data_IF_659029552963
#
_entry.id   IF_659029552963
#
_cell.length_a   1.000
_cell.length_b   1.000
_cell.length_c   1.000
_cell.angle_alpha   90.00
_cell.angle_beta   90.00
_cell.angle_gamma   90.00
#
_symmetry.space_group_name_H-M   'P 1'
#
loop_
_entity.id
_entity.type
_entity.pdbx_description
1 polymer ?
#
# COMPACT_ATOMS: atom_id res chain seq x y z
N UNK A 1 19.17 0.51 21.40
CA UNK A 1 19.21 -0.85 22.24
C UNK A 1 18.39 -1.27 21.33
N UNK A 2 18.50 -2.40 19.96
CA UNK A 2 17.89 -3.02 19.38
C UNK A 2 17.24 -3.88 19.75
N UNK A 3 15.33 -4.69 20.18
CA UNK A 3 15.65 -5.28 21.01
C UNK A 3 14.37 -6.65 20.41
N UNK A 4 15.29 -7.55 19.98
CA UNK A 4 14.14 -8.52 19.03
C UNK A 4 12.88 -9.01 20.20
N UNK A 5 11.66 -8.73 19.76
CA UNK A 5 10.10 -8.97 20.14
C UNK A 5 9.51 -10.68 20.10
N UNK A 6 9.55 -10.90 18.79
CA UNK A 6 9.55 -11.96 18.30
C UNK A 6 10.27 -12.54 17.19
N UNK A 7 10.48 -13.96 17.08
CA UNK A 7 10.85 -15.15 16.07
C UNK A 7 9.95 -15.64 15.41
N UNK A 8 9.74 -14.99 14.14
CA UNK A 8 8.80 -15.62 13.40
C UNK A 8 9.13 -17.18 13.00
N UNK A 9 8.12 -17.96 12.76
CA UNK A 9 8.51 -19.43 12.94
C UNK A 9 7.42 -20.10 11.81
N UNK A 10 7.87 -21.17 11.04
CA UNK A 10 6.78 -21.80 10.15
C UNK A 10 5.69 -22.25 10.61
N UNK A 11 4.98 -22.25 11.84
CA UNK A 11 3.86 -21.98 12.59
C UNK A 11 3.76 -20.85 12.86
N UNK A 12 3.97 -20.05 13.34
CA UNK A 12 3.69 -18.65 13.92
C UNK A 12 3.15 -18.06 12.23
N UNK A 13 3.81 -18.13 11.02
CA UNK A 13 3.94 -16.94 9.99
C UNK A 13 5.64 -16.48 9.88
N UNK A 14 5.48 -16.74 8.76
CA UNK A 14 7.03 -16.30 7.78
C UNK A 14 6.50 -15.11 6.65
N UNK A 15 8.08 -14.40 6.90
CA UNK A 15 7.71 -13.21 5.74
C UNK A 15 6.30 -12.37 5.52
N UNK A 16 7.04 -11.72 7.11
CA UNK A 16 5.81 -10.64 7.13
C UNK A 16 6.63 -9.50 6.44
N UNK A 17 5.03 -8.98 5.63
CA UNK A 17 5.39 -8.55 4.18
C UNK A 17 4.59 -6.95 3.99
N UNK A 18 3.64 -7.03 4.62
CA UNK A 18 3.04 -5.65 5.33
C UNK A 18 3.55 -4.66 6.69
N UNK A 19 2.63 -3.99 6.30
CA UNK A 19 2.87 -2.90 8.19
C UNK A 19 1.82 -3.50 8.80
N UNK A 20 2.59 -3.46 10.37
CA UNK A 20 1.20 -3.77 11.32
C UNK A 20 0.73 -2.52 11.56
N UNK A 21 -0.41 -2.80 12.09
CA UNK A 21 -1.41 -1.27 12.66
C UNK A 21 -1.47 -1.28 14.53
N UNK A 22 -1.31 -0.43 14.61
CA UNK A 22 -1.70 -0.45 15.83
C UNK A 22 -3.74 0.22 16.27
N UNK A 23 -4.39 -0.85 16.85
CA UNK A 23 -5.81 -1.01 16.70
C UNK A 23 -6.36 -0.07 18.02
N UNK A 24 -7.26 0.18 17.96
CA UNK A 24 -8.23 0.70 19.18
C UNK A 24 -8.35 0.35 20.39
N UNK A 25 -8.00 -1.09 20.40
CA UNK A 25 -7.74 -1.91 21.58
C UNK A 25 -6.26 -1.48 21.71
N UNK A 26 -5.73 -1.06 21.61
CA UNK A 26 -4.11 -0.23 22.03
C UNK A 26 -3.13 -1.48 21.59
N UNK A 27 -3.61 -2.72 20.87
CA UNK A 27 -2.83 -3.96 20.69
C UNK A 27 -2.49 -3.59 18.82
N UNK A 28 -1.06 -4.37 18.53
CA UNK A 28 -0.61 -4.22 16.78
C UNK A 28 -0.96 -5.95 16.36
N UNK A 29 -1.55 -5.43 15.31
CA UNK A 29 -2.21 -6.57 14.19
C UNK A 29 -1.22 -6.68 13.35
N UNK A 30 -1.28 -7.69 12.28
CA UNK A 30 -0.59 -7.81 11.16
C UNK A 30 -0.68 -8.83 10.56
N UNK A 31 0.20 -9.01 9.48
CA UNK A 31 -0.28 -10.12 8.53
C UNK A 31 1.39 -10.98 7.99
N UNK A 32 1.59 -12.18 8.20
CA UNK A 32 2.20 -12.57 7.01
C UNK A 32 2.23 -13.35 5.66
N UNK A 33 2.95 -13.60 4.80
CA UNK A 33 2.89 -14.04 3.19
C UNK A 33 2.21 -15.44 4.01
N UNK A 34 3.68 -15.91 4.54
CA UNK A 34 3.36 -17.55 4.16
C UNK A 34 3.70 -17.80 5.68
N UNK A 35 3.50 -19.08 6.50
CA UNK A 35 3.42 -20.10 7.10
C UNK A 35 2.35 -19.76 7.47
N UNK A 36 1.83 -20.39 8.80
CA UNK A 36 0.60 -20.73 9.73
C UNK A 36 0.59 -22.64 9.33
N UNK A 37 -0.59 -22.73 9.73
CA UNK A 37 -1.11 -24.83 9.30
C UNK A 37 -0.98 -24.76 8.32
N UNK A 38 -1.17 -23.63 6.91
CA UNK A 38 -1.60 -24.35 5.52
C UNK A 38 -0.53 -23.59 4.71
N UNK A 39 0.88 -23.05 5.17
CA UNK A 39 1.79 -22.47 4.69
C UNK A 39 1.41 -21.26 3.34
N UNK A 40 0.25 -20.63 4.36
CA UNK A 40 -0.61 -19.51 3.30
C UNK A 40 -0.93 -18.29 3.94
N UNK A 41 -0.01 -18.28 4.76
CA UNK A 41 0.15 -16.69 5.67
C UNK A 41 -0.81 -16.83 7.29
N UNK A 42 -0.37 -16.03 8.11
CA UNK A 42 -1.11 -15.67 9.25
C UNK A 42 -2.05 -14.12 9.62
N UNK A 43 -2.81 -14.00 10.37
CA UNK A 43 -3.14 -12.72 11.06
C UNK A 43 -2.73 -13.52 12.63
N UNK A 44 -1.80 -11.92 13.02
CA UNK A 44 -1.01 -12.04 14.37
C UNK A 44 -2.03 -10.50 14.98
N UNK A 45 -1.83 -11.14 16.21
CA UNK A 45 -1.78 -9.77 17.57
C UNK A 45 -0.59 -9.87 18.15
N UNK A 46 0.09 -8.36 18.46
CA UNK A 46 0.75 -8.32 18.94
C UNK A 46 0.81 -7.48 20.29
N UNK A 47 0.69 -7.71 21.68
CA UNK A 47 0.41 -7.07 23.09
C UNK A 47 1.97 -6.22 23.08
N UNK A 48 2.32 -5.22 23.07
CA UNK A 48 3.54 -4.61 23.15
C UNK A 48 3.31 -4.34 24.46
N UNK A 49 2.14 -4.15 25.89
CA UNK A 49 2.52 -3.77 27.05
C UNK A 49 2.90 -5.42 27.77
N UNK A 50 2.46 -6.85 27.39
CA UNK A 50 2.75 -8.17 27.37
C UNK A 50 3.70 -8.45 27.16
N UNK A 51 4.13 -7.75 25.52
CA UNK A 51 5.12 -8.89 25.15
C UNK A 51 5.06 -10.15 24.37
N UNK A 52 3.17 -10.47 24.39
CA UNK A 52 2.46 -11.37 23.79
C UNK A 52 2.18 -11.54 22.42
N UNK A 53 2.97 -12.25 21.56
CA UNK A 53 2.23 -12.96 20.17
C UNK A 53 1.11 -14.04 20.44
N UNK A 54 0.06 -13.68 19.61
CA UNK A 54 -0.99 -14.44 19.41
C UNK A 54 -1.16 -14.74 17.91
N UNK A 55 -1.19 -15.86 17.35
CA UNK A 55 -1.92 -16.29 16.21
C UNK A 55 -3.26 -16.07 16.25
N UNK A 56 -4.11 -15.28 15.44
CA UNK A 56 -5.55 -15.32 15.43
C UNK A 56 -6.20 -16.08 14.49
N UNK A 57 -5.86 -16.39 12.98
CA UNK A 57 -6.00 -16.65 11.89
C UNK A 57 -4.73 -17.60 11.26
N UNK A 58 -5.45 -18.83 10.88
CA UNK A 58 -4.40 -19.49 9.91
C UNK A 58 -5.03 -19.15 8.22
N UNK A 59 -4.70 -18.80 7.34
CA UNK A 59 -4.72 -18.22 6.18
C UNK A 59 -5.37 -20.38 5.09
N UNK A 60 -5.63 -19.81 4.26
CA UNK A 60 -5.77 -21.26 3.43
C UNK A 60 -6.27 -20.71 2.20
N UNK A 61 -6.38 -21.70 1.04
CA UNK A 61 -6.79 -21.88 -0.45
C UNK A 61 -8.31 -21.20 -0.59
N UNK A 62 -9.19 -21.49 0.74
CA UNK A 62 -10.57 -21.72 0.78
C UNK A 62 -10.94 -19.76 1.18
N UNK A 63 -10.15 -19.73 2.24
CA UNK A 63 -10.40 -18.33 3.37
C UNK A 63 -9.83 -17.43 2.70
N UNK A 64 -8.75 -17.66 1.59
CA UNK A 64 -8.01 -16.39 1.08
C UNK A 64 -6.15 -16.98 1.46
N UNK A 65 -5.32 -16.62 1.10
CA UNK A 65 -4.40 -16.64 0.96
C UNK A 65 -2.93 -15.77 0.39
N UNK A 66 -2.08 -15.81 1.24
CA UNK A 66 -0.78 -15.07 1.09
C UNK A 66 -1.21 -13.29 0.87
N UNK A 67 -1.99 -12.47 2.04
CA UNK A 67 -2.13 -11.42 2.07
C UNK A 67 -0.52 -10.60 2.28
N UNK A 68 -0.93 -9.80 1.13
CA UNK A 68 0.20 -8.89 1.19
C UNK A 68 0.20 -7.34 1.57
N UNK A 69 -0.91 -6.62 1.44
CA UNK A 69 -1.42 -4.79 1.77
C UNK A 69 -1.48 -5.82 3.34
N UNK A 70 -1.58 -4.33 4.38
CA UNK A 70 -1.70 -4.08 5.73
C UNK A 70 -3.28 -4.56 6.13
N UNK A 71 -3.85 -4.21 7.31
CA UNK A 71 -5.05 -4.50 7.76
C UNK A 71 -4.98 -2.87 8.24
N UNK A 72 -6.23 -2.73 7.78
CA UNK A 72 -6.93 -1.39 8.34
C UNK A 72 -8.16 -1.47 9.04
N UNK A 73 -7.88 -0.60 10.70
CA UNK A 73 -8.91 -0.15 11.36
C UNK A 73 -9.76 0.35 10.83
N UNK A 74 -11.88 0.19 10.50
CA UNK A 74 -12.73 0.73 10.07
C UNK A 74 -13.20 1.68 11.29
N UNK A 75 -13.99 2.57 11.32
CA UNK A 75 -14.90 3.35 11.99
C UNK A 75 -15.67 2.31 12.98
N UNK A 76 -16.03 1.03 12.18
CA UNK A 76 -16.86 -0.12 12.90
C UNK A 76 -16.04 -0.61 14.08
N UNK A 77 -15.11 -0.53 13.96
CA UNK A 77 -13.81 -1.37 14.96
C UNK A 77 -13.35 -2.66 14.62
N UNK A 78 -13.90 -2.87 13.53
CA UNK A 78 -12.87 -4.20 13.02
C UNK A 78 -11.96 -4.27 11.92
N UNK A 79 -11.21 -5.16 11.63
CA UNK A 79 -10.01 -5.12 11.09
C UNK A 79 -10.50 -5.60 9.71
N UNK A 80 -10.17 -4.80 8.40
CA UNK A 80 -10.80 -5.04 7.19
C UNK A 80 -8.91 -5.53 6.55
N UNK A 81 -9.19 -6.22 5.47
CA UNK A 81 -7.78 -6.48 4.50
C UNK A 81 -8.13 -7.41 3.19
N UNK A 82 -7.10 -7.46 2.60
CA UNK A 82 -7.10 -8.17 1.13
C UNK A 82 -6.04 -9.59 1.56
N UNK A 83 -6.26 -10.36 0.84
CA UNK A 83 -5.64 -11.64 0.50
C UNK A 83 -5.04 -11.79 -1.32
N UNK A 84 -4.18 -11.59 -1.47
CA UNK A 84 -3.33 -11.53 -3.21
C UNK A 84 -4.28 -13.55 -3.51
N UNK A 85 -3.97 -14.34 -3.24
CA UNK A 85 -4.95 -15.20 -3.45
C UNK A 85 -5.75 -16.62 -3.15
N UNK A 86 -6.24 -16.88 -3.34
CA UNK A 86 -7.58 -18.38 -2.46
C UNK A 86 -8.81 -17.79 -2.75
N UNK A 87 -9.63 -18.05 -1.94
CA UNK A 87 -11.19 -17.74 -2.33
C UNK A 87 -11.56 -18.79 -3.11
N UNK A 88 -12.73 -18.59 -3.77
CA UNK A 88 -13.71 -19.35 -4.77
C UNK A 88 -13.09 -19.37 -5.86
N UNK A 89 -12.52 -18.46 -6.54
CA UNK A 89 -11.72 -18.39 -7.63
C UNK A 89 -10.52 -18.11 -7.61
N UNK A 90 -9.42 -18.46 -6.15
CA UNK A 90 -7.96 -18.46 -6.34
C UNK A 90 -7.77 -16.77 -6.81
N UNK A 91 -8.66 -15.45 -6.75
CA UNK A 91 -8.20 -14.79 -6.87
C UNK A 91 -8.46 -13.23 -6.04
N UNK A 92 -7.90 -13.95 -4.67
CA UNK A 92 -8.13 -13.56 -3.28
C UNK A 92 -9.46 -12.84 -2.79
N UNK A 93 -9.29 -12.76 -2.28
CA UNK A 93 -10.45 -12.01 -0.92
C UNK A 93 -10.09 -10.98 -0.16
N UNK A 94 -11.68 -10.37 0.04
CA UNK A 94 -11.79 -9.36 1.34
C UNK A 94 -12.17 -9.87 2.53
N UNK A 95 -11.52 -9.46 3.61
CA UNK A 95 -11.80 -10.25 4.89
C UNK A 95 -12.16 -9.28 5.67
N UNK A 96 -12.84 -9.83 7.17
CA UNK A 96 -13.44 -9.04 8.19
C UNK A 96 -12.87 -9.84 9.09
N UNK A 97 -11.94 -8.93 10.05
CA UNK A 97 -11.42 -9.65 11.39
C UNK A 97 -11.90 -8.88 12.62
N UNK A 98 -13.20 -9.57 13.37
CA UNK A 98 -13.09 -9.19 14.67
C UNK A 98 -12.77 -9.28 15.72
N UNK A 99 -12.18 -8.01 16.36
CA UNK A 99 -11.36 -8.04 17.46
C UNK A 99 -11.95 -8.62 19.12
N UNK A 100 -13.20 -8.12 18.91
CA UNK A 100 -13.81 -8.31 20.12
C UNK A 100 -14.04 -9.87 20.76
N UNK A 101 -14.61 -10.65 19.40
CA UNK A 101 -14.77 -11.86 19.67
C UNK A 101 -13.80 -12.62 18.86
N UNK A 102 -12.67 -12.53 18.08
CA UNK A 102 -11.61 -13.17 17.72
C UNK A 102 -12.35 -13.79 16.37
N UNK A 103 -13.34 -13.26 15.63
CA UNK A 103 -13.58 -13.90 14.67
C UNK A 103 -13.28 -13.58 13.76
N UNK A 104 -12.98 -14.30 12.39
CA UNK A 104 -12.63 -14.21 10.69
C UNK A 104 -14.04 -14.42 10.37
N UNK A 105 -13.88 -13.49 9.03
CA UNK A 105 -15.06 -13.56 8.38
C UNK A 105 -14.60 -12.83 6.55
N UNK A 106 -14.72 -14.06 5.59
CA UNK A 106 -14.77 -13.69 4.60
C UNK A 106 -15.96 -12.66 3.74
N UNK A 107 -15.57 -11.67 3.27
CA UNK A 107 -16.71 -10.75 2.83
C UNK A 107 -16.55 -10.95 1.56
N UNK A 108 -15.75 -11.12 0.17
CA UNK A 108 -16.08 -11.44 -1.05
C UNK A 108 -14.96 -11.55 -1.88
N UNK A 109 -14.90 -12.41 -2.48
CA UNK A 109 -14.47 -13.64 -3.05
C UNK A 109 -14.48 -12.75 -4.65
N UNK A 110 -12.73 -12.31 -5.12
CA UNK A 110 -12.66 -11.93 -6.38
C UNK A 110 -12.43 -13.17 -6.98
N UNK A 111 -12.35 -12.41 -8.54
CA UNK A 111 -13.02 -13.19 -9.71
C UNK A 111 -11.76 -12.73 -10.78
N UNK A 112 -11.33 -13.46 -11.75
CA UNK A 112 -10.74 -12.01 -12.71
C UNK A 112 -11.44 -11.41 -13.52
N UNK A 113 -12.91 -11.66 -13.84
CA UNK A 113 -13.39 -10.56 -14.06
C UNK A 113 -14.09 -9.26 -13.60
N UNK A 114 -14.44 -9.31 -12.34
CA UNK A 114 -14.55 -8.28 -11.23
C UNK A 114 -13.32 -7.81 -10.61
N UNK A 115 -12.00 -8.31 -10.38
CA UNK A 115 -10.76 -8.21 -9.76
C UNK A 115 -9.49 -9.71 -9.47
N UNK A 116 -8.83 -8.93 -9.20
CA UNK A 116 -7.71 -10.13 -8.57
C UNK A 116 -6.57 -9.65 -8.56
N UNK A 117 -6.09 -10.51 -7.29
CA UNK A 117 -4.57 -10.32 -7.09
C UNK A 117 -4.48 -8.83 -6.48
N UNK A 118 -4.88 -8.42 -5.59
CA UNK A 118 -4.70 -6.97 -4.90
C UNK A 118 -3.47 -7.40 -4.08
N UNK A 119 -2.90 -5.93 -3.96
CA UNK A 119 -1.15 -5.91 -3.60
C UNK A 119 -1.60 -4.88 -2.44
N UNK A 120 -2.26 -4.13 -2.42
CA UNK A 120 -2.03 -2.90 -1.65
C UNK A 120 -3.44 -2.91 -0.11
N UNK A 121 -3.05 -1.82 0.23
CA UNK A 121 -3.98 -1.77 1.23
C UNK A 121 -5.11 -1.05 1.41
N UNK A 122 -6.63 -1.72 2.04
CA UNK A 122 -7.56 -0.85 2.09
C UNK A 122 -7.57 0.67 2.71
N UNK A 123 -8.42 1.62 2.15
CA UNK A 123 -8.52 2.65 3.04
C UNK A 123 -10.28 2.60 3.14
N UNK A 124 -10.31 3.63 4.47
CA UNK A 124 -11.80 4.15 4.90
C UNK A 124 -12.16 5.27 4.68
N UNK A 125 -12.65 5.92 3.14
CA UNK A 125 -13.07 7.48 2.99
C UNK A 125 -14.13 7.92 4.02
N UNK A 126 -14.35 9.08 3.61
CA UNK A 126 -14.94 10.14 4.37
C UNK A 126 -16.19 9.60 4.24
N UNK A 127 -16.74 8.90 3.45
CA UNK A 127 -18.09 8.45 3.27
C UNK A 127 -18.33 7.26 3.71
N UNK A 128 -17.47 6.86 4.86
CA UNK A 128 -17.32 5.70 5.46
C UNK A 128 -17.99 4.32 4.80
N UNK A 129 -17.35 3.89 3.65
CA UNK A 129 -16.87 2.65 2.17
C UNK A 129 -15.29 2.61 2.68
N UNK A 130 -15.24 1.43 2.24
CA UNK A 130 -13.53 0.85 1.79
C UNK A 130 -13.56 1.02 0.62
N UNK A 131 -12.12 1.76 0.44
CA UNK A 131 -12.12 1.76 -1.60
C UNK A 131 -10.53 0.55 -1.46
N UNK A 132 -10.17 -0.05 -2.32
CA UNK A 132 -8.72 -0.68 -2.76
C UNK A 132 -9.17 -0.62 -4.05
N UNK A 133 -7.87 -1.37 -4.41
CA UNK A 133 -7.66 -1.76 -5.71
C UNK A 133 -6.48 -3.11 -5.83
N UNK A 134 -7.21 -3.69 -7.34
CA UNK A 134 -6.11 -4.93 -7.09
C UNK A 134 -5.46 -4.81 -8.66
N UNK A 135 -4.63 -5.53 -8.60
CA UNK A 135 -3.65 -5.35 -9.40
C UNK A 135 -3.62 -6.37 -10.82
N UNK A 136 -4.39 -7.27 -10.96
CA UNK A 136 -5.33 -8.13 -12.12
C UNK A 136 -6.73 -7.95 -12.01
N UNK A 137 -7.25 -8.44 -13.42
CA UNK A 137 -8.83 -8.39 -12.93
C UNK A 137 -9.23 -7.35 -13.52
N UNK A 138 -10.67 -7.35 -13.91
CA UNK A 138 -11.47 -6.49 -14.62
C UNK A 138 -11.70 -6.82 -16.21
N UNK A 139 -12.35 -6.15 -16.89
CA UNK A 139 -12.32 -6.16 -18.22
C UNK A 139 -11.34 -6.46 -18.95
N UNK A 140 -10.31 -5.62 -18.44
CA UNK A 140 -8.54 -5.53 -19.56
C UNK A 140 -7.61 -6.62 -18.31
N UNK A 141 -7.94 -7.12 -17.45
CA UNK A 141 -7.31 -8.21 -16.99
C UNK A 141 -6.19 -6.93 -16.01
N UNK A 142 -6.35 -5.83 -16.09
CA UNK A 142 -5.20 -4.50 -15.69
C UNK A 142 -5.37 -4.21 -14.21
N UNK A 143 -5.82 -5.04 -13.73
CA UNK A 143 -6.60 -4.30 -12.28
C UNK A 143 -8.08 -3.85 -12.27
N UNK A 144 -8.13 -3.83 -11.25
CA UNK A 144 -10.00 -2.25 -10.86
C UNK A 144 -9.53 -1.86 -9.75
N UNK A 145 -10.08 -0.42 -9.46
CA UNK A 145 -10.84 0.31 -8.40
C UNK A 145 -12.15 -0.40 -7.57
N UNK A 146 -12.31 -0.46 -6.56
CA UNK A 146 -13.55 -0.56 -5.69
C UNK A 146 -13.75 -0.13 -5.02
N UNK A 147 -15.34 -0.33 -4.50
CA UNK A 147 -15.78 0.36 -3.02
C UNK A 147 -16.35 -1.28 -2.54
N UNK A 148 -16.11 -1.19 -1.31
CA UNK A 148 -17.08 -2.14 -0.67
C UNK A 148 -17.59 -1.01 0.80
N UNK A 149 -19.09 -1.67 0.71
CA UNK A 149 -19.86 -0.87 1.70
C UNK A 149 -20.06 -2.23 3.00
N UNK A 150 -19.24 -1.63 4.17
CA UNK A 150 -19.38 -2.52 5.45
C UNK A 150 -20.68 -2.56 6.12
N UNK A 151 -21.27 -2.00 6.05
CA UNK A 151 -23.15 -1.75 6.34
C UNK A 151 -24.05 -2.71 5.80
N UNK A 152 -23.80 -2.94 4.60
CA UNK A 152 -24.79 -3.75 3.99
C UNK A 152 -23.78 -5.13 2.96
N UNK A 153 -22.59 -5.61 3.08
CA UNK A 153 -21.68 -5.85 2.71
C UNK A 153 -21.84 -6.17 0.95
N UNK A 154 -21.99 -5.05 0.09
CA UNK A 154 -22.21 -4.94 -1.43
C UNK A 154 -20.35 -4.24 -1.34
N UNK A 155 -20.39 -4.96 -2.71
CA UNK A 155 -18.80 -5.04 -3.26
C UNK A 155 -19.13 -4.21 -4.49
N UNK A 156 -18.30 -2.97 -5.18
CA UNK A 156 -19.15 -2.50 -6.65
C UNK A 156 -17.71 -1.83 -7.34
N UNK A 157 -17.75 -2.29 -8.46
CA UNK A 157 -16.69 -1.91 -9.32
C UNK A 157 -16.32 -0.90 -9.69
N UNK A 158 -15.63 0.19 -9.44
CA UNK A 158 -16.03 1.86 -9.89
C UNK A 158 -14.61 2.12 -11.31
N UNK A 159 -13.65 1.19 -11.36
CA UNK A 159 -13.27 1.45 -12.39
C UNK A 159 -12.39 0.46 -13.01
N UNK A 160 -12.43 -0.11 -14.44
CA UNK A 160 -11.40 -0.73 -15.47
C UNK A 160 -10.21 -0.11 -15.28
N UNK A 161 -9.10 -0.51 -14.66
CA UNK A 161 -8.06 0.31 -15.23
C UNK A 161 -7.71 -0.21 -16.55
N UNK A 162 -6.62 0.52 -17.93
CA UNK A 162 -6.57 0.03 -19.07
C UNK A 162 -5.20 1.00 -19.34
N UNK A 163 -4.20 0.06 -20.79
CA UNK A 163 -3.24 0.64 -20.81
C UNK A 163 -2.53 2.06 -21.21
N UNK A 164 -4.03 2.90 -21.39
CA UNK A 164 -4.14 4.32 -21.43
C UNK A 164 -3.96 5.05 -20.35
N UNK A 165 -4.83 4.20 -19.21
CA UNK A 165 -5.27 5.44 -18.28
C UNK A 165 -4.60 4.41 -16.82
N UNK A 166 -3.33 3.91 -17.05
CA UNK A 166 -3.03 3.47 -15.45
C UNK A 166 -3.05 1.75 -15.61
N UNK A 167 -2.10 1.55 -15.29
CA UNK A 167 -2.91 -0.52 -14.95
C UNK A 167 -1.56 -1.05 -13.87
N UNK A 168 -2.33 -2.47 -13.31
CA UNK A 168 -1.15 -2.96 -12.31
C UNK A 168 -1.02 -2.06 -11.13
N UNK A 169 -1.82 -1.60 -10.26
CA UNK A 169 -1.56 -0.45 -9.06
C UNK A 169 -1.02 -1.54 -8.23
N UNK A 170 -0.20 -1.35 -7.66
CA UNK A 170 0.39 -2.10 -6.59
C UNK A 170 0.17 -1.32 -5.31
N UNK A 171 0.25 0.22 -4.74
CA UNK A 171 0.22 0.69 -3.76
C UNK A 171 -1.12 0.88 -3.05
N UNK A 172 -1.77 1.62 -1.88
CA UNK A 172 -2.45 2.00 -1.63
C UNK A 172 -3.18 2.95 -2.19
N UNK A 173 -4.47 3.14 -2.09
CA UNK A 173 -5.41 4.57 -2.08
C UNK A 173 -5.28 5.56 -0.84
N UNK A 174 -5.20 6.97 -1.36
CA UNK A 174 -5.11 8.07 -0.20
C UNK A 174 -6.34 8.76 -0.04
N UNK A 175 -7.18 9.24 1.08
CA UNK A 175 -7.96 10.37 0.74
C UNK A 175 -6.99 11.65 0.88
N UNK A 176 -6.99 12.40 0.19
CA UNK A 176 -6.55 13.71 0.10
C UNK A 176 -7.39 14.64 0.98
N UNK A 177 -6.93 15.51 1.75
CA UNK A 177 -7.97 16.94 1.97
C UNK A 177 -8.99 17.59 1.15
N UNK A 178 -8.90 17.25 -0.28
CA UNK A 178 -9.97 17.65 -0.69
C UNK A 178 -11.20 16.55 -1.16
N UNK A 179 -10.76 15.49 -0.10
CA UNK A 179 -11.97 14.86 0.17
C UNK A 179 -12.27 14.08 -1.37
N UNK A 180 -10.93 13.22 -1.88
CA UNK A 180 -10.39 12.69 -3.39
C UNK A 180 -9.27 12.28 -2.92
N UNK A 181 -9.67 10.34 -3.80
CA UNK A 181 -8.97 9.45 -3.79
C UNK A 181 -7.85 9.37 -5.00
N UNK A 182 -6.76 9.26 -4.10
CA UNK A 182 -5.70 8.99 -5.28
C UNK A 182 -4.69 8.23 -4.84
N UNK A 183 -4.14 7.39 -5.94
CA UNK A 183 -3.63 6.29 -6.37
C UNK A 183 -2.20 6.19 -7.52
N UNK A 184 -1.54 5.26 -7.71
CA UNK A 184 -0.82 5.40 -9.10
C UNK A 184 -0.81 3.95 -9.34
N UNK A 185 -0.67 3.53 -10.87
CA UNK A 185 -0.30 2.62 -11.28
C UNK A 185 1.12 2.22 -11.68
N UNK A 186 1.50 1.36 -11.66
CA UNK A 186 3.01 0.92 -11.51
C UNK A 186 3.39 0.54 -13.33
N UNK A 187 2.67 0.63 -14.25
CA UNK A 187 2.64 0.81 -15.98
C UNK A 187 1.06 1.02 -16.25
N UNK A 188 1.29 0.81 -17.50
CA UNK A 188 0.16 1.96 -18.48
C UNK A 188 0.46 3.66 -18.99
N UNK A 189 -0.37 4.34 -18.65
CA UNK A 189 -0.22 5.80 -19.11
C UNK A 189 0.36 5.78 -20.42
N UNK A 190 0.73 7.06 -21.12
CA UNK A 190 1.24 7.68 -22.68
C UNK A 190 2.59 7.02 -22.64
N UNK A 191 3.69 6.62 -21.15
CA UNK A 191 5.03 6.43 -21.61
C UNK A 191 4.92 4.04 -21.04
N UNK A 192 3.80 3.77 -20.92
CA UNK A 192 3.64 2.74 -20.43
C UNK A 192 4.76 2.52 -18.66
N UNK A 193 4.44 3.64 -18.61
CA UNK A 193 6.04 3.32 -17.12
C UNK A 193 4.86 3.92 -15.93
N UNK A 194 3.53 3.72 -15.90
CA UNK A 194 2.72 4.41 -14.58
C UNK A 194 2.40 5.76 -14.63
N UNK A 195 0.97 5.79 -14.04
CA UNK A 195 0.02 7.08 -13.81
C UNK A 195 -0.32 7.46 -12.30
N UNK A 196 -0.15 8.72 -12.17
CA UNK A 196 -0.63 9.08 -10.87
C UNK A 196 -2.29 9.37 -10.86
N UNK A 197 -3.10 9.07 -10.67
CA UNK A 197 -4.68 9.72 -11.05
C UNK A 197 -5.81 9.92 -9.47
N UNK A 198 -6.44 10.43 -9.79
CA UNK A 198 -7.93 10.87 -9.07
C UNK A 198 -9.01 10.34 -9.06
N UNK A 199 -9.32 10.31 -7.84
CA UNK A 199 -10.81 9.13 -7.86
C UNK A 199 -11.85 10.05 -7.34
N UNK A 200 -12.83 10.26 -8.09
CA UNK A 200 -14.09 11.59 -6.99
C UNK A 200 -15.00 10.73 -6.51
N UNK A 201 -14.94 10.13 -5.29
CA UNK A 201 -16.24 9.01 -4.97
C UNK A 201 -17.39 9.86 -4.96
N UNK A 202 -17.38 10.88 -4.80
CA UNK A 202 -18.95 11.68 -5.11
C UNK A 202 -19.78 11.17 -6.13
N UNK A 203 -19.05 11.78 -7.31
CA UNK A 203 -19.91 11.80 -9.04
C UNK A 203 -19.15 10.59 -9.68
N UNK A 204 -18.16 9.65 -9.10
CA UNK A 204 -17.97 8.43 -9.85
C UNK A 204 -17.12 8.66 -10.76
N UNK A 205 -16.17 9.37 -10.71
CA UNK A 205 -15.20 9.84 -11.67
C UNK A 205 -13.33 9.55 -11.50
N UNK A 206 -13.34 8.82 -12.39
CA UNK A 206 -11.60 8.73 -12.84
C UNK A 206 -11.12 9.51 -13.81
N UNK A 207 -9.61 10.19 -12.77
CA UNK A 207 -8.99 11.71 -13.90
C UNK A 207 -7.66 11.02 -13.45
N UNK A 208 -6.79 10.62 -14.96
CA UNK A 208 -5.53 10.63 -14.76
C UNK A 208 -5.02 12.21 -14.60
N UNK A 209 -4.13 11.88 -13.79
CA UNK A 209 -3.39 13.60 -13.42
C UNK A 209 -2.24 13.82 -14.02
N UNK A 210 -1.65 12.45 -13.80
CA UNK A 210 -0.28 12.58 -14.36
C UNK A 210 0.33 11.17 -15.00
N UNK A 211 1.31 11.70 -16.33
CA UNK A 211 1.85 10.42 -17.06
C UNK A 211 3.32 10.29 -16.60
N UNK A 212 3.57 9.14 -15.52
CA UNK A 212 5.01 9.17 -15.43
C UNK A 212 5.87 8.43 -16.84
N UNK A 213 7.12 9.23 -16.78
CA UNK A 213 8.13 9.16 -17.81
C UNK A 213 9.52 8.76 -17.39
N UNK A 214 10.50 8.81 -17.83
CA UNK A 214 11.78 8.37 -17.62
C UNK A 214 12.50 9.57 -16.77
N UNK A 215 12.37 10.80 -17.40
CA UNK A 215 12.97 12.18 -16.91
C UNK A 215 12.27 11.93 -15.59
N UNK A 216 11.07 12.28 -15.25
CA UNK A 216 10.41 12.35 -14.25
C UNK A 216 10.01 10.86 -12.88
N UNK A 217 10.35 9.89 -13.06
CA UNK A 217 10.14 9.06 -12.83
C UNK A 217 8.98 8.01 -13.39
N UNK A 218 9.71 6.74 -13.13
CA UNK A 218 8.76 5.70 -13.68
C UNK A 218 8.57 4.40 -12.64
N UNK A 219 7.65 3.66 -12.66
CA UNK A 219 7.16 2.34 -11.80
C UNK A 219 6.98 2.93 -10.18
N UNK A 220 6.10 3.59 -10.09
CA UNK A 220 5.88 3.52 -8.66
C UNK A 220 4.79 2.74 -7.78
N UNK A 221 6.00 1.87 -7.15
CA UNK A 221 5.35 0.87 -6.37
C UNK A 221 4.65 1.01 -5.19
N UNK A 222 4.66 1.96 -4.50
CA UNK A 222 4.68 2.16 -3.25
C UNK A 222 3.41 3.21 -2.80
N UNK A 223 2.75 3.83 -2.35
CA UNK A 223 1.71 4.50 -1.83
C UNK A 223 1.83 6.51 -1.52
N UNK A 224 0.95 6.71 -1.78
CA UNK A 224 1.09 8.11 -1.68
C UNK A 224 1.13 8.40 0.03
N UNK A 225 1.76 9.77 0.41
CA UNK A 225 0.87 10.29 1.41
C UNK A 225 0.89 11.52 1.15
N UNK A 226 0.18 12.11 1.96
CA UNK A 226 -0.31 13.77 2.15
C UNK A 226 0.29 14.14 3.16
N UNK A 227 1.32 15.05 3.36
CA UNK A 227 2.18 15.80 4.01
C UNK A 227 1.71 17.05 4.79
N UNK A 228 2.13 17.39 6.01
CA UNK A 228 1.33 18.83 6.40
C UNK A 228 0.94 20.24 5.68
N UNK A 229 1.94 20.30 4.72
CA UNK A 229 1.77 21.34 3.69
C UNK A 229 0.33 21.02 2.80
N UNK A 230 -0.20 20.03 2.87
CA UNK A 230 -1.29 19.22 2.02
C UNK A 230 -0.90 19.13 0.51
N UNK A 231 0.28 19.12 -0.07
CA UNK A 231 0.89 18.46 -0.55
C UNK A 231 1.22 16.60 -0.51
N UNK A 232 0.73 16.10 -1.90
CA UNK A 232 0.95 14.85 -2.08
C UNK A 232 2.02 14.32 -2.12
N UNK A 233 3.11 13.50 -1.72
CA UNK A 233 4.42 12.69 -1.64
C UNK A 233 4.62 11.41 -2.44
N UNK A 234 5.28 11.16 -3.02
CA UNK A 234 5.11 9.54 -3.84
C UNK A 234 7.12 9.19 -4.25
N UNK A 235 7.28 7.95 -4.51
CA UNK A 235 8.39 7.75 -5.02
C UNK A 235 8.05 6.80 -6.16
N UNK A 236 9.38 6.33 -7.13
CA UNK A 236 8.85 5.87 -7.82
C UNK A 236 10.65 5.14 -8.07
N UNK A 237 10.27 3.89 -8.35
CA UNK A 237 11.58 2.85 -8.75
C UNK A 237 12.84 2.83 -9.32
N UNK A 238 12.31 3.77 -10.66
CA UNK A 238 13.03 3.76 -11.51
C UNK A 238 13.28 5.26 -12.00
N UNK A 239 13.55 5.75 -13.14
CA UNK A 239 13.58 6.51 -14.06
C UNK A 239 14.10 7.95 -13.03
N UNK A 240 14.51 9.27 -13.82
CA UNK A 240 15.17 10.47 -12.73
C UNK A 240 16.51 10.37 -13.59
N UNK A 241 17.25 11.36 -13.46
CA UNK A 241 18.62 12.02 -13.77
C UNK A 241 20.17 10.57 -13.71
N UNK A 242 19.40 9.73 -12.83
CA UNK A 242 19.94 8.69 -12.55
C UNK A 242 19.43 6.94 -13.07
N UNK A 243 18.52 7.28 -13.44
CA UNK A 243 17.52 5.90 -13.65
C UNK A 243 17.19 5.19 -12.23
N UNK A 244 17.41 5.39 -11.22
CA UNK A 244 17.46 4.81 -9.89
C UNK A 244 16.30 5.69 -9.14
N UNK A 245 15.54 5.98 -9.89
CA UNK A 245 14.16 6.63 -9.25
C UNK A 245 14.30 7.71 -8.39
N UNK A 246 13.23 8.38 -8.35
CA UNK A 246 12.69 10.06 -7.68
C UNK A 246 11.80 9.91 -6.16
N UNK A 247 12.02 11.05 -5.36
CA UNK A 247 10.75 11.45 -4.82
C UNK A 247 10.60 12.42 -5.09
N UNK A 248 9.00 12.51 -5.22
CA UNK A 248 8.58 13.79 -6.21
C UNK A 248 7.33 14.76 -5.46
N UNK A 249 6.71 15.11 -5.05
CA UNK A 249 5.64 16.20 -4.86
C UNK A 249 4.31 15.92 -5.93
N UNK A 250 3.21 16.11 -5.57
CA UNK A 250 1.81 16.25 -6.34
C UNK A 250 0.95 17.39 -5.81
N UNK A 251 0.83 18.51 -5.95
CA UNK A 251 -0.51 19.44 -5.43
C UNK A 251 -1.51 19.65 -5.77
N UNK A 252 -2.46 19.00 -5.53
CA UNK A 252 -3.62 18.40 -5.51
C UNK A 252 -4.58 19.79 -5.89
N UNK A 253 -4.41 21.01 -5.95
CA UNK A 253 -5.16 22.28 -5.65
C UNK A 253 -4.39 23.08 -7.22
N UNK A 254 -3.57 22.79 -7.67
CA UNK A 254 -2.49 23.35 -8.33
C UNK A 254 -2.87 22.59 -9.70
N UNK A 255 -2.63 21.11 -9.06
CA UNK A 255 -2.59 19.60 -10.58
C UNK A 255 -1.29 19.83 -11.31
N UNK A 256 0.01 20.49 -10.14
CA UNK A 256 1.45 20.12 -10.61
C UNK A 256 1.80 18.92 -9.99
N UNK A 257 2.65 18.50 -10.90
CA UNK A 257 3.69 17.16 -10.66
C UNK A 257 5.01 18.59 -10.38
N UNK A 258 5.77 18.20 -9.41
CA UNK A 258 6.55 17.95 -9.36
C UNK A 258 7.75 17.19 -8.04
N UNK A 259 9.14 16.98 -9.77
CA UNK A 259 10.21 16.09 -8.96
C UNK A 259 11.15 16.53 -7.98
N UNK A 260 11.02 16.19 -6.72
CA UNK A 260 11.79 16.57 -5.75
C UNK A 260 13.41 16.68 -5.67
N UNK A 261 13.50 15.21 -5.50
CA UNK A 261 14.86 14.58 -5.60
C UNK A 261 15.32 13.14 -6.47
N UNK A 262 16.16 13.24 -7.39
CA UNK A 262 16.64 12.03 -7.92
C UNK A 262 17.72 11.08 -7.14
N UNK A 263 17.18 10.02 -6.96
CA UNK A 263 18.22 9.16 -6.19
C UNK A 263 19.13 8.45 -6.97
N UNK A 264 20.41 7.84 -6.24
CA UNK A 264 21.94 7.81 -6.14
C UNK A 264 22.00 6.45 -6.01
N UNK A 265 23.48 5.92 -6.16
CA UNK A 265 24.02 4.81 -5.76
C UNK A 265 24.17 5.04 -4.44
N UNK A 266 25.06 6.77 -4.40
CA UNK A 266 25.77 6.77 -3.01
C UNK A 266 24.42 7.39 -2.04
N UNK A 267 23.46 7.77 -2.30
CA UNK A 267 22.06 8.74 -1.87
C UNK A 267 20.82 7.46 -1.37
N UNK A 268 21.29 6.03 -2.14
CA UNK A 268 19.40 5.71 -2.00
C UNK A 268 19.34 5.02 -3.61
N UNK A 269 18.60 3.88 -3.95
CA UNK A 269 17.91 3.76 -5.13
C UNK A 269 16.65 2.83 -5.27
N UNK A 270 16.49 2.71 -5.78
CA UNK A 270 15.56 2.08 -6.15
C UNK A 270 14.25 1.97 -4.61
N UNK A 271 13.52 2.83 -4.66
CA UNK A 271 12.60 2.99 -3.56
C UNK A 271 11.50 2.75 -3.83
N UNK A 272 10.79 1.58 -2.90
CA UNK A 272 9.76 0.41 -3.49
C UNK A 272 8.41 0.53 -2.41
N UNK A 273 8.73 1.33 -0.88
CA UNK A 273 8.04 1.30 0.37
C UNK A 273 7.45 2.47 0.10
N UNK A 274 6.44 3.04 1.38
CA UNK A 274 6.33 4.40 1.01
C UNK A 274 6.40 5.76 1.56
N UNK A 275 6.45 6.67 1.80
CA UNK A 275 6.74 7.60 2.84
C UNK A 275 5.83 7.87 4.52
N UNK A 276 6.92 8.25 5.23
CA UNK A 276 5.61 8.45 6.39
C UNK A 276 6.10 9.74 6.58
N UNK A 277 5.31 10.84 7.02
CA UNK A 277 5.45 11.90 8.03
C UNK A 277 5.67 11.84 9.21
N UNK A 278 6.56 12.16 10.00
CA UNK A 278 6.74 12.60 11.52
C UNK A 278 6.40 14.08 11.96
N UNK A 279 6.64 14.40 12.32
CA UNK A 279 6.18 15.99 13.50
C UNK A 279 7.44 17.06 12.55
N UNK A 280 6.89 18.11 11.96
CA UNK A 280 7.45 19.39 11.47
C UNK A 280 7.95 18.76 10.01
N UNK A 281 6.82 18.05 8.91
CA UNK A 281 7.24 18.29 8.03
C UNK A 281 8.09 17.58 7.36
N UNK A 282 8.30 16.32 7.91
CA UNK A 282 9.54 15.79 7.67
C UNK A 282 9.00 14.15 7.15
N UNK A 283 9.44 14.42 6.37
CA UNK A 283 9.13 13.05 5.62
C UNK A 283 9.80 11.72 5.48
N UNK A 284 10.00 10.64 6.08
CA UNK A 284 11.26 9.57 6.62
C UNK A 284 10.48 8.00 5.20
N UNK A 285 11.80 7.53 4.53
CA UNK A 285 11.13 6.79 3.70
C UNK A 285 12.65 5.92 3.81
N UNK A 286 12.49 4.29 3.02
CA UNK A 286 13.78 3.39 2.55
C UNK A 286 13.90 3.12 1.05
N UNK A 287 15.10 3.00 0.96
CA UNK A 287 15.48 2.81 -0.56
C UNK A 287 16.17 1.02 -0.73
N UNK A 288 15.51 0.37 -1.65
CA UNK A 288 15.88 -1.17 -1.66
C UNK A 288 17.08 -1.57 -1.99
N UNK A 289 17.93 -0.87 -2.80
CA UNK A 289 19.34 -0.29 -2.81
C UNK A 289 20.36 0.64 -2.53
N UNK A 290 21.76 1.09 -3.05
CA UNK A 290 22.19 1.83 -2.89
C UNK A 290 22.75 2.22 -1.15
N UNK A 291 23.20 3.43 -1.00
CA UNK A 291 24.36 3.42 0.06
C UNK A 291 25.45 2.71 -0.21
N UNK A 292 26.36 2.83 1.07
CA UNK A 292 27.88 2.70 1.20
C UNK A 292 27.91 1.05 1.15
N UNK A 293 26.93 0.27 1.52
CA UNK A 293 26.82 -1.48 1.23
C UNK A 293 25.50 -2.23 0.26
N UNK A 294 25.44 -0.92 -0.75
CA UNK A 294 24.54 -1.38 -1.90
C UNK A 294 22.99 -2.09 -0.91
N UNK A 295 22.42 -1.86 0.12
CA UNK A 295 21.84 -2.75 1.13
C UNK A 295 20.59 -1.79 1.22
N UNK A 296 20.62 -0.17 0.86
CA UNK A 296 19.85 0.79 0.78
C UNK A 296 19.96 1.58 2.18
N UNK A 297 18.88 2.57 2.15
CA UNK A 297 19.57 3.69 3.06
C UNK A 297 17.82 4.07 3.59
N UNK A 298 17.92 4.36 4.46
CA UNK A 298 16.89 5.43 5.66
C UNK A 298 17.27 6.85 5.51
N UNK A 299 16.10 7.41 4.56
CA UNK A 299 16.31 8.74 4.64
C UNK A 299 15.47 9.99 5.28
N UNK A 300 15.53 10.91 5.07
CA UNK A 300 14.66 12.27 5.54
C UNK A 300 14.40 13.41 4.69
N UNK A 301 13.16 13.32 3.98
CA UNK A 301 13.04 14.79 3.10
C UNK A 301 12.48 15.79 4.02
N UNK A 302 12.95 16.67 3.75
CA UNK A 302 12.36 18.07 4.78
C UNK A 302 11.24 18.96 3.44
N UNK A 303 9.80 18.76 3.59
CA UNK A 303 9.07 19.32 2.83
C UNK A 303 9.48 21.09 2.85
N UNK A 304 9.70 21.58 4.04
CA UNK A 304 9.48 22.94 3.97
C UNK A 304 10.88 23.91 3.16
N UNK A 305 12.12 23.16 3.50
CA UNK A 305 13.28 23.20 2.88
C UNK A 305 13.92 22.81 1.51
N UNK A 306 13.13 21.78 1.47
CA UNK A 306 13.53 20.82 0.15
C UNK A 306 14.61 20.28 0.28
N UNK A 307 15.04 19.35 1.28
CA UNK A 307 16.54 18.97 2.01
C UNK A 307 16.30 17.73 1.99
N UNK A 308 17.03 16.88 0.89
CA UNK A 308 16.99 15.23 1.40
C UNK A 308 18.26 15.04 2.14
N UNK A 309 18.47 14.12 3.17
CA UNK A 309 19.36 13.51 4.08
C UNK A 309 19.15 12.08 4.23
N UNK A 310 20.00 11.99 3.36
CA UNK A 310 20.67 10.51 4.48
C UNK A 310 20.87 10.06 5.85
N UNK A 311 20.10 9.49 6.46
CA UNK A 311 19.72 9.32 7.85
C UNK A 311 20.92 7.74 7.99
N UNK A 312 21.07 6.68 7.55
CA UNK A 312 21.31 5.42 7.67
C UNK A 312 21.70 4.81 6.74
N UNK A 313 23.00 4.17 6.44
CA UNK A 313 23.28 3.24 5.35
C UNK A 313 23.08 1.64 5.85
N UNK A 314 21.97 0.70 5.14
CA UNK A 314 22.28 -0.52 5.78
C UNK A 314 23.25 -0.89 5.19
N UNK A 315 23.87 -2.35 6.46
CA UNK A 315 24.30 -3.00 5.48
C UNK A 315 24.01 -4.72 6.45
N UNK A 316 25.20 -5.71 6.02
CA UNK A 316 24.23 -6.89 6.54
C UNK A 316 25.17 -7.02 7.70
#
# INVERSE_FOLDING_TARGET
>A
VYTKKVDYSFLNGINPYSSMIKASNGKLYGLTLLGGANNQGVLFEYDANSNVYSKRFDFSSTNGSNPRGSLMEAVNGKLYGMTQNGGVNASGVLFEYNMTNNSYSKKFDFSPSNASSPFGSLIEASNSKLYGMTNQGGVNGLGVLFEYNTSNNVYIKKHDFSSANGSNPRGSLIEASNGKLYGMTVVGGASNQGVLFEYDANINSYTKKFDFSAPNGIYPEGSLIEASNGKLYGMTSGGGTNGLGVLFEYDVNSTVYTKKYDFSTANGSNPRGSLIEVTNGKLYGMTYGGGASNQGVLFEYDVNSNVYTKKYDFST
#
